data_IF_189906141883
#
_entry.id   IF_189906141883
#
_cell.length_a   1.000
_cell.length_b   1.000
_cell.length_c   1.000
_cell.angle_alpha   90.00
_cell.angle_beta   90.00
_cell.angle_gamma   90.00
#
_symmetry.space_group_name_H-M   'P 1'
#
loop_
_entity.id
_entity.type
_entity.pdbx_description
1 polymer ?
#
# COMPACT_ATOMS: atom_id res chain seq x y z
N UNK A 1 0.42 -14.98 -31.45
CA UNK A 1 -0.21 -15.48 -30.47
C UNK A 1 0.43 -15.57 -28.54
N UNK A 2 0.52 -14.64 -28.32
CA UNK A 2 1.07 -13.93 -26.56
C UNK A 2 0.70 -15.32 -25.68
N UNK A 3 1.66 -16.10 -25.53
CA UNK A 3 1.46 -17.34 -24.55
C UNK A 3 1.21 -16.69 -23.08
N UNK A 4 0.47 -16.47 -22.47
CA UNK A 4 0.20 -15.53 -21.21
C UNK A 4 1.32 -16.73 -20.21
N UNK A 5 2.50 -16.68 -19.64
CA UNK A 5 3.20 -18.01 -19.13
C UNK A 5 2.63 -17.12 -18.19
N UNK A 6 2.12 -17.92 -16.95
CA UNK A 6 1.57 -18.14 -15.61
C UNK A 6 2.89 -17.86 -14.35
N UNK A 7 3.01 -16.96 -14.12
CA UNK A 7 4.25 -16.96 -13.59
C UNK A 7 3.98 -17.96 -11.62
N UNK A 8 5.55 -18.88 -11.50
CA UNK A 8 5.43 -19.61 -10.61
C UNK A 8 6.16 -18.69 -9.11
N UNK A 9 6.81 -17.74 -9.27
CA UNK A 9 7.34 -16.72 -8.52
C UNK A 9 6.27 -16.05 -7.52
N UNK A 10 6.75 -16.89 -6.38
CA UNK A 10 5.34 -16.31 -5.18
C UNK A 10 5.75 -14.73 -4.66
N UNK A 11 6.45 -13.87 -5.24
CA UNK A 11 6.58 -12.34 -5.51
C UNK A 11 5.50 -12.01 -6.71
N UNK A 12 5.27 -12.55 -7.57
CA UNK A 12 4.73 -11.96 -8.62
C UNK A 12 2.88 -11.93 -7.88
N UNK A 13 2.30 -12.62 -6.86
CA UNK A 13 1.68 -12.18 -6.27
C UNK A 13 1.82 -11.21 -5.15
N UNK A 14 1.02 -10.10 -6.25
CA UNK A 14 0.57 -8.65 -4.89
C UNK A 14 -0.61 -8.33 -4.69
N UNK A 15 -0.66 -8.02 -3.29
CA UNK A 15 -1.94 -6.99 -3.36
C UNK A 15 -2.61 -5.63 -3.29
N UNK A 16 -3.30 -5.13 -3.92
CA UNK A 16 -3.46 -4.18 -4.03
C UNK A 16 -4.30 -2.98 -2.71
N UNK A 17 -4.27 -2.35 -1.71
CA UNK A 17 -4.87 -2.06 -1.25
C UNK A 17 -5.23 -0.74 -1.44
N UNK A 18 -5.94 -0.05 -1.42
CA UNK A 18 -7.03 1.79 -1.33
C UNK A 18 -6.47 2.25 -0.46
N UNK A 19 -5.83 3.14 -0.53
CA UNK A 19 -5.71 4.33 0.36
C UNK A 19 -6.77 5.29 1.22
N UNK A 20 -7.65 5.13 0.04
CA UNK A 20 -9.10 6.40 -0.05
C UNK A 20 -9.92 6.31 1.40
N UNK A 21 -10.10 4.96 1.35
CA UNK A 21 -10.75 4.87 3.35
C UNK A 21 -9.95 5.47 4.35
N UNK A 22 -8.89 5.79 4.40
CA UNK A 22 -7.73 6.00 5.16
C UNK A 22 -7.58 7.48 5.40
N UNK A 23 -8.21 8.64 4.15
CA UNK A 23 -8.36 10.09 4.95
C UNK A 23 -9.27 10.19 5.50
N UNK A 24 -10.14 9.37 6.62
CA UNK A 24 -11.32 10.05 7.22
C UNK A 24 -12.32 10.73 6.99
N UNK A 25 -12.56 11.07 5.63
CA UNK A 25 -13.74 12.10 4.80
C UNK A 25 -15.02 11.74 5.27
N UNK A 26 -15.26 9.99 4.88
CA UNK A 26 -16.82 9.45 5.03
C UNK A 26 -16.42 8.90 6.40
N UNK A 27 -15.56 9.30 7.52
CA UNK A 27 -15.77 8.52 9.17
C UNK A 27 -17.18 9.47 9.51
N UNK A 28 -18.00 8.68 10.67
CA UNK A 28 -18.70 10.03 11.50
C UNK A 28 -18.25 10.31 12.40
N UNK A 29 -16.99 9.77 12.98
CA UNK A 29 -16.08 10.25 14.54
C UNK A 29 -15.21 11.24 13.56
N UNK A 30 -14.89 12.68 13.81
CA UNK A 30 -13.83 13.25 13.42
C UNK A 30 -12.63 12.91 14.04
N UNK A 31 -12.11 12.11 15.50
CA UNK A 31 -11.38 11.29 15.78
C UNK A 31 -10.38 10.36 14.85
N UNK A 32 -11.22 9.79 14.17
CA UNK A 32 -10.79 8.37 13.74
C UNK A 32 -9.91 8.81 12.67
N UNK A 33 -8.90 8.62 13.19
CA UNK A 33 -7.26 8.40 12.40
C UNK A 33 -6.96 6.94 12.24
N UNK A 34 -6.31 6.73 10.96
CA UNK A 34 -5.75 5.68 10.64
C UNK A 34 -4.50 5.95 11.50
N UNK A 35 -4.16 4.89 12.19
CA UNK A 35 -2.61 4.33 12.12
C UNK A 35 -1.40 4.63 11.47
N UNK A 36 -0.73 5.04 11.75
CA UNK A 36 0.68 5.21 10.92
C UNK A 36 1.47 3.63 10.55
N UNK A 37 1.74 3.49 9.32
CA UNK A 37 2.06 4.61 8.15
C UNK A 37 1.01 4.56 7.47
N UNK A 38 -0.03 4.28 7.62
CA UNK A 38 -1.17 4.35 6.93
C UNK A 38 -1.66 5.69 6.99
N UNK A 39 -1.86 6.50 7.60
CA UNK A 39 -2.36 7.97 7.91
C UNK A 39 -1.31 8.42 6.78
N UNK A 40 -0.40 8.97 7.26
CA UNK A 40 0.64 9.65 6.11
C UNK A 40 0.66 8.62 4.81
N UNK A 41 0.60 7.68 4.54
CA UNK A 41 0.29 6.89 3.65
C UNK A 41 -1.05 7.81 2.78
N UNK A 42 -1.92 7.40 2.98
CA UNK A 42 -3.39 7.96 2.57
C UNK A 42 -3.05 9.65 2.20
N UNK A 43 -2.41 10.40 2.91
CA UNK A 43 -2.24 11.69 2.09
C UNK A 43 -1.37 11.89 1.15
N UNK A 44 -0.86 11.13 0.49
CA UNK A 44 0.27 11.44 -0.62
C UNK A 44 -0.27 10.14 -1.66
N UNK A 45 -0.78 9.00 -1.29
CA UNK A 45 -0.98 8.25 -2.42
C UNK A 45 -2.54 7.35 -2.22
N UNK A 46 -3.02 7.32 -3.29
CA UNK A 46 -4.59 6.98 -3.35
C UNK A 46 -4.58 5.12 -3.28
N UNK A 47 -3.39 4.53 -3.51
CA UNK A 47 -3.48 3.42 -3.28
C UNK A 47 -1.77 2.60 -3.42
N UNK A 48 -1.28 1.17 -2.38
CA UNK A 48 -0.24 0.45 -2.71
C UNK A 48 -0.70 -0.63 -2.84
N UNK A 49 0.63 -1.35 -3.44
CA UNK A 49 1.08 -2.61 -3.35
C UNK A 49 1.63 -3.02 -2.76
N UNK A 50 1.31 -4.73 -2.21
CA UNK A 50 2.20 -5.32 -1.21
C UNK A 50 2.64 -6.62 -1.76
N UNK A 51 3.44 -7.07 -1.56
CA UNK A 51 4.88 -8.38 -1.97
C UNK A 51 4.72 -8.98 -1.07
N UNK A 52 4.92 -10.18 -0.56
CA UNK A 52 5.67 -11.28 -0.02
C UNK A 52 7.00 -11.28 -0.12
N UNK A 53 7.92 -11.02 1.12
CA UNK A 53 9.24 -11.01 0.63
C UNK A 53 9.59 -12.35 0.67
N UNK A 54 10.27 -13.14 0.17
CA UNK A 54 10.96 -14.55 0.20
C UNK A 54 11.51 -15.24 1.49
N UNK A 55 11.79 -13.83 2.66
CA UNK A 55 12.19 -14.42 4.32
C UNK A 55 11.43 -14.44 5.31
N UNK A 56 10.12 -15.07 4.79
CA UNK A 56 9.02 -15.64 5.93
C UNK A 56 7.96 -14.29 5.82
N UNK A 57 7.33 -13.82 7.21
CA UNK A 57 5.75 -13.33 7.36
C UNK A 57 5.92 -11.64 6.65
N UNK A 58 7.90 -11.28 5.95
CA UNK A 58 7.18 -10.13 6.04
C UNK A 58 6.36 -9.57 4.38
N UNK A 59 6.07 -8.22 4.82
CA UNK A 59 5.75 -7.66 3.30
C UNK A 59 6.76 -6.49 3.06
N UNK A 60 6.84 -6.32 2.01
CA UNK A 60 6.95 -5.03 1.14
C UNK A 60 5.97 -4.22 0.58
N UNK A 61 5.64 -2.62 1.11
CA UNK A 61 4.48 -2.09 0.55
C UNK A 61 5.23 -0.95 -0.16
N UNK A 62 5.40 -0.85 -1.43
CA UNK A 62 6.01 0.28 -1.93
C UNK A 62 4.49 1.24 -2.17
N UNK A 63 4.56 2.78 -2.18
CA UNK A 63 3.16 3.89 -2.86
C UNK A 63 4.67 5.06 -3.57
N UNK A 64 3.57 4.99 -4.81
CA UNK A 64 4.00 6.52 -5.33
C UNK A 64 3.09 7.38 -4.77
N UNK A 65 3.35 8.46 -4.18
CA UNK A 65 2.76 9.21 -3.97
C UNK A 65 2.75 10.60 -4.12
N UNK A 66 2.45 11.81 -4.61
CA UNK A 66 2.31 13.24 -4.66
C UNK A 66 1.65 13.99 -3.16
N UNK A 67 2.10 14.30 -2.39
CA UNK A 67 1.77 15.10 -1.50
C UNK A 67 0.60 16.90 -1.77
N UNK A 68 1.24 17.30 -3.08
CA UNK A 68 1.47 18.49 -3.95
C UNK A 68 1.69 18.38 -5.13
N UNK A 69 0.88 19.08 -5.98
CA UNK A 69 1.02 19.35 -7.68
C UNK A 69 2.60 20.18 -7.53
N UNK A 70 2.71 20.72 -7.04
CA UNK A 70 4.13 21.47 -7.35
C UNK A 70 5.66 20.82 -7.16
N UNK A 71 5.38 19.87 -5.77
CA UNK A 71 6.48 19.07 -5.74
C UNK A 71 6.91 17.60 -6.71
N UNK A 72 8.11 17.09 -6.69
CA UNK A 72 8.52 15.72 -7.13
C UNK A 72 7.12 14.52 -6.37
N UNK A 73 7.02 13.57 -7.18
CA UNK A 73 6.77 12.21 -7.07
C UNK A 73 7.77 11.33 -5.99
N UNK A 74 7.10 11.19 -4.71
CA UNK A 74 7.97 10.05 -3.84
C UNK A 74 7.56 8.45 -3.74
N UNK A 75 8.63 7.87 -4.14
CA UNK A 75 8.22 6.65 -3.95
C UNK A 75 8.87 6.12 -2.24
N UNK A 76 7.83 5.70 -1.72
CA UNK A 76 7.51 5.47 -0.01
C UNK A 76 7.53 3.75 -0.09
N UNK A 77 8.42 3.68 0.79
CA UNK A 77 8.14 1.58 1.01
C UNK A 77 8.17 1.50 2.74
N UNK A 78 6.94 1.01 2.85
CA UNK A 78 7.22 0.65 4.38
C UNK A 78 7.07 -1.20 3.97
N UNK A 79 7.65 -1.52 5.43
CA UNK A 79 8.29 -3.04 5.63
C UNK A 79 7.73 -3.76 7.06
N UNK A 80 6.90 -4.52 7.05
CA UNK A 80 6.21 -5.16 7.99
C UNK A 80 5.89 -6.64 8.00
N UNK A 81 5.63 -6.93 8.96
CA UNK A 81 4.87 -8.17 8.96
C UNK A 81 3.39 -8.53 8.32
N UNK A 82 2.99 -9.59 8.24
CA UNK A 82 1.94 -9.50 7.37
C UNK A 82 0.46 -8.97 8.37
N UNK A 83 0.75 -8.98 9.50
CA UNK A 83 -0.28 -8.63 10.60
C UNK A 83 -0.86 -7.15 10.15
N UNK A 84 0.37 -6.61 9.84
CA UNK A 84 -0.10 -5.23 9.90
C UNK A 84 -0.17 -4.41 8.68
N UNK A 85 -0.31 -5.43 7.74
CA UNK A 85 -1.11 -5.10 6.40
C UNK A 85 -2.94 -5.32 6.53
N UNK A 86 -3.58 -4.23 5.93
CA UNK A 86 -5.13 -4.48 5.53
C UNK A 86 -5.12 -5.80 4.64
N UNK A 87 -6.20 -6.71 5.14
CA UNK A 87 -6.95 -7.22 4.14
C UNK A 87 -7.10 -6.89 3.13
N UNK A 88 -6.45 -7.12 1.77
CA UNK A 88 -6.89 -6.52 0.43
C UNK A 88 -8.64 -7.24 -0.26
#
# INVERSE_FOLDING_TARGET
MLRRHRSTDPTDRHLSVDLGPYLGFDHPDPECYAAEPLGFLCNVAGSMRVWPLPCGDRRLAPAVGQADPEFPFQLLAAVGEASNFPAG
#
